data_IF_447122872078
#
_entry.id   IF_447122872078
#
_cell.length_a   1.000
_cell.length_b   1.000
_cell.length_c   1.000
_cell.angle_alpha   90.00
_cell.angle_beta   90.00
_cell.angle_gamma   90.00
#
_symmetry.space_group_name_H-M   'P 1'
#
loop_
_entity.id
_entity.type
_entity.pdbx_description
1 polymer ?
#
# COMPACT_ATOMS: atom_id res chain seq x y z
N UNK A 1 -3.04 11.22 -12.56
CA UNK A 1 -3.43 10.34 -11.59
C UNK A 1 -2.71 9.97 -10.81
N UNK A 2 -2.12 9.54 -9.44
CA UNK A 2 -1.36 8.58 -8.48
C UNK A 2 -1.69 7.25 -8.20
N UNK A 3 -1.04 6.24 -8.84
CA UNK A 3 -0.83 5.01 -8.66
C UNK A 3 0.50 4.29 -7.97
N UNK A 4 -0.56 3.90 -6.98
CA UNK A 4 0.54 3.55 -5.15
C UNK A 4 0.25 1.71 -5.04
N UNK A 5 1.46 1.23 -5.73
CA UNK A 5 1.42 -0.16 -5.32
C UNK A 5 1.24 -0.82 -3.99
N UNK A 6 1.08 -2.27 -3.72
CA UNK A 6 1.35 -2.92 -2.52
C UNK A 6 2.45 -3.05 -2.30
N UNK A 7 2.41 -3.88 -0.85
CA UNK A 7 3.86 -4.53 -0.50
C UNK A 7 4.43 -5.37 -1.07
N UNK A 8 5.89 -5.86 -1.18
CA UNK A 8 6.18 -6.86 -2.13
C UNK A 8 6.23 -7.14 -3.53
N UNK A 9 5.91 -5.58 -3.58
CA UNK A 9 6.22 -5.41 -5.52
C UNK A 9 6.66 -3.94 -5.49
N UNK A 10 6.82 -3.19 -6.98
CA UNK A 10 7.27 -2.22 -7.34
C UNK A 10 6.63 -1.39 -8.19
N UNK A 11 6.42 0.13 -8.57
CA UNK A 11 5.83 0.76 -9.70
C UNK A 11 5.43 -0.25 -10.78
N UNK A 12 6.04 -1.40 -11.27
CA UNK A 12 6.01 -1.93 -12.28
C UNK A 12 4.42 -2.94 -11.66
N UNK A 13 4.11 -3.49 -10.81
CA UNK A 13 3.02 -3.88 -10.42
C UNK A 13 2.11 -3.36 -11.83
N UNK A 14 1.97 -2.17 -11.63
CA UNK A 14 0.88 -1.37 -12.89
C UNK A 14 1.35 -1.79 -14.16
N UNK A 15 2.38 -1.77 -14.68
CA UNK A 15 3.04 -1.76 -16.09
C UNK A 15 1.99 -2.22 -17.60
N UNK A 16 0.90 -3.34 -17.04
CA UNK A 16 0.17 -3.58 -18.28
C UNK A 16 -1.32 -2.75 -17.83
N UNK A 17 -1.41 -1.57 -17.07
CA UNK A 17 -2.33 -1.25 -16.84
C UNK A 17 -2.14 0.49 -17.24
N UNK A 18 -0.71 0.90 -16.74
CA UNK A 18 -0.25 2.26 -17.09
C UNK A 18 -0.64 2.41 -18.85
N UNK A 19 -0.21 1.29 -19.91
CA UNK A 19 -0.59 1.76 -21.12
C UNK A 19 -1.76 2.20 -21.68
N UNK A 20 -3.10 1.85 -20.93
CA UNK A 20 -4.34 2.57 -20.89
C UNK A 20 -4.48 3.31 -20.34
N UNK A 21 -3.77 3.69 -19.06
CA UNK A 21 -4.60 4.91 -18.71
C UNK A 21 -3.10 6.33 -19.13
N UNK A 22 -2.19 6.40 -19.44
CA UNK A 22 -1.43 7.19 -20.11
C UNK A 22 -2.03 8.34 -20.95
N UNK A 23 -2.75 7.29 -22.01
CA UNK A 23 -3.45 8.05 -23.10
C UNK A 23 -4.07 9.29 -22.96
N UNK A 24 -4.85 8.99 -21.79
CA UNK A 24 -6.02 10.33 -21.31
C UNK A 24 -5.03 10.54 -19.50
N UNK A 25 -4.56 10.28 -18.91
CA UNK A 25 -4.19 10.81 -17.99
C UNK A 25 -2.52 11.08 -17.69
N UNK A 26 -2.01 12.43 -16.99
CA UNK A 26 -0.89 12.01 -16.75
C UNK A 26 -0.27 11.31 -15.41
N UNK A 27 0.48 10.08 -15.41
CA UNK A 27 0.16 9.27 -14.33
C UNK A 27 1.78 9.46 -13.74
N UNK A 28 1.36 9.65 -12.08
CA UNK A 28 2.47 9.51 -11.35
C UNK A 28 2.69 7.87 -10.68
N UNK A 29 4.23 7.77 -10.87
CA UNK A 29 3.54 5.83 -10.00
C UNK A 29 4.65 5.98 -9.13
N UNK A 30 4.61 5.75 -8.08
CA UNK A 30 6.10 6.41 -6.99
C UNK A 30 6.92 4.90 -6.82
N UNK A 31 8.21 4.66 -6.84
CA UNK A 31 8.29 3.62 -6.15
C UNK A 31 8.55 3.90 -5.19
N UNK A 32 7.94 2.66 -3.77
CA UNK A 32 8.00 2.85 -2.51
C UNK A 32 9.32 2.29 -2.13
N UNK A 33 9.74 3.34 -0.85
CA UNK A 33 10.83 2.83 -0.51
C UNK A 33 10.71 1.14 -0.02
N UNK A 34 11.95 0.64 0.05
CA UNK A 34 12.15 -0.60 0.33
C UNK A 34 11.97 -2.11 0.04
N UNK A 35 11.12 -1.59 -0.80
CA UNK A 35 10.29 -2.71 -2.40
C UNK A 35 11.55 -2.42 -3.23
N UNK A 36 11.94 -1.48 -4.18
CA UNK A 36 12.81 -1.48 -5.21
C UNK A 36 14.20 -1.69 -4.72
N UNK A 37 14.22 -2.98 -5.62
CA UNK A 37 15.83 -3.81 -5.61
C UNK A 37 16.95 -2.97 -6.19
N UNK A 38 16.53 -1.85 -7.29
CA UNK A 38 17.81 -0.60 -7.50
C UNK A 38 18.30 0.61 -6.18
N UNK A 39 16.94 0.44 -5.36
CA UNK A 39 17.24 1.97 -3.95
C UNK A 39 17.25 1.04 -2.71
N UNK A 40 18.62 1.31 -1.98
CA UNK A 40 18.89 0.91 -0.67
C UNK A 40 17.87 1.56 0.53
N UNK A 41 17.20 2.68 0.47
CA UNK A 41 16.29 2.94 0.70
C UNK A 41 15.30 1.97 1.57
N UNK A 42 14.50 1.87 2.60
CA UNK A 42 14.28 1.43 3.62
C UNK A 42 12.88 1.51 3.44
N UNK A 43 11.82 1.45 4.03
CA UNK A 43 10.57 1.76 4.16
C UNK A 43 10.52 1.83 5.65
N UNK A 44 9.89 3.25 6.39
CA UNK A 44 9.97 3.74 7.22
C UNK A 44 8.14 3.60 7.85
N UNK A 45 7.45 4.70 7.01
CA UNK A 45 6.15 4.49 7.71
C UNK A 45 5.35 4.82 6.83
N UNK A 46 4.21 4.43 6.89
CA UNK A 46 2.81 4.89 5.86
C UNK A 46 2.97 6.83 5.82
N UNK A 47 2.83 7.26 7.18
CA UNK A 47 2.85 9.08 6.70
C UNK A 47 4.32 9.52 6.34
N UNK A 48 5.12 8.64 6.68
CA UNK A 48 6.33 9.78 5.70
C UNK A 48 6.50 8.97 4.51
N UNK A 49 5.74 8.00 4.25
CA UNK A 49 5.97 7.50 3.05
C UNK A 49 4.51 8.62 2.20
N UNK A 50 3.37 9.11 2.54
CA UNK A 50 2.59 9.74 1.85
C UNK A 50 3.17 10.76 1.96
N UNK A 51 3.63 11.72 3.51
CA UNK A 51 4.65 13.00 2.67
C UNK A 51 5.41 13.01 2.14
N UNK A 52 6.68 12.25 1.66
CA UNK A 52 7.37 12.14 0.58
C UNK A 52 6.94 11.96 -0.63
N UNK A 53 5.28 11.56 -0.56
CA UNK A 53 5.04 11.73 -2.26
C UNK A 53 3.92 13.01 -1.99
N UNK A 54 3.57 13.58 -1.44
CA UNK A 54 3.36 14.71 -1.28
C UNK A 54 3.50 15.44 -1.86
N UNK A 55 5.22 15.56 -1.36
CA UNK A 55 5.99 16.79 -1.78
C UNK A 55 6.82 16.84 -2.56
N UNK A 56 6.76 15.14 -3.30
CA UNK A 56 7.31 15.12 -4.89
C UNK A 56 6.19 15.91 -5.94
N UNK A 57 4.91 15.70 -5.54
CA UNK A 57 3.79 16.36 -6.02
C UNK A 57 4.25 17.85 -6.70
N UNK A 58 4.40 18.49 -5.20
CA UNK A 58 4.14 19.87 -4.34
C UNK A 58 5.43 20.42 -5.78
N UNK A 59 6.82 19.33 -5.42
CA UNK A 59 7.47 20.03 -6.16
C UNK A 59 7.79 19.84 -7.34
N UNK A 60 6.98 18.97 -8.09
CA UNK A 60 6.59 18.92 -9.65
C UNK A 60 5.52 20.01 -10.00
N UNK A 61 5.08 21.20 -9.39
CA UNK A 61 3.82 22.07 -9.26
C UNK A 61 2.51 21.68 -9.39
N UNK A 62 2.46 20.14 -8.78
CA UNK A 62 1.01 19.38 -8.45
C UNK A 62 0.15 19.31 -7.81
N UNK A 63 -0.56 20.88 -7.28
CA UNK A 63 -1.37 20.74 -5.86
C UNK A 63 -2.54 19.98 -6.31
N UNK A 64 -3.16 19.50 -7.36
CA UNK A 64 -4.38 18.75 -7.25
C UNK A 64 -4.18 17.84 -8.28
N UNK A 65 -4.88 16.72 -7.86
CA UNK A 65 -5.29 15.08 -8.84
C UNK A 65 -6.08 14.51 -8.86
N UNK A 66 -6.70 14.11 -10.02
CA UNK A 66 -8.35 13.48 -10.37
C UNK A 66 -8.13 12.25 -9.87
N UNK A 67 -7.41 11.68 -9.86
CA UNK A 67 -7.39 10.70 -8.50
C UNK A 67 -6.19 9.96 -7.74
N UNK A 68 -5.96 9.32 -6.70
CA UNK A 68 -4.95 8.39 -5.86
C UNK A 68 -5.64 7.30 -5.68
N UNK A 69 -5.31 6.63 -6.56
CA UNK A 69 -5.74 4.66 -6.18
C UNK A 69 -4.09 4.06 -5.76
N UNK A 70 -4.74 3.04 -4.84
CA UNK A 70 -3.78 2.62 -3.49
C UNK A 70 -4.25 1.27 -3.13
N UNK A 71 -3.52 0.20 -3.69
CA UNK A 71 -3.04 -1.11 -3.33
C UNK A 71 -2.18 -1.64 -1.95
N UNK A 72 -3.44 -2.29 -1.68
CA UNK A 72 -3.13 -2.76 0.12
C UNK A 72 -2.28 -1.53 1.04
N UNK A 73 -0.97 -1.81 0.67
CA UNK A 73 -0.08 -0.87 2.07
C UNK A 73 0.02 0.34 1.23
N UNK A 74 -0.38 0.55 -0.53
CA UNK A 74 -0.44 1.71 -1.36
C UNK A 74 -2.01 2.14 -1.13
N UNK A 75 -2.97 1.29 -0.54
CA UNK A 75 -4.04 2.29 -0.09
C UNK A 75 -4.21 2.89 1.34
N UNK A 76 -3.20 2.07 2.13
CA UNK A 76 -3.36 3.21 3.39
C UNK A 76 -2.31 4.24 3.46
N UNK A 77 -1.19 4.31 2.70
CA UNK A 77 -0.65 5.69 1.75
C UNK A 77 -1.46 6.82 1.40
N UNK A 78 -2.38 6.07 0.29
CA UNK A 78 -3.46 6.60 -0.42
C UNK A 78 -4.33 7.17 0.55
N UNK A 79 -4.76 7.18 1.16
CA UNK A 79 -5.42 7.68 2.88
C UNK A 79 -4.86 8.67 3.42
N UNK A 80 -3.43 8.36 3.75
CA UNK A 80 -2.67 9.11 4.76
C UNK A 80 -2.26 10.74 3.94
N UNK A 81 -2.55 10.47 2.38
CA UNK A 81 -2.18 11.35 1.21
C UNK A 81 -3.25 12.38 1.78
N UNK A 82 -4.31 11.78 1.61
CA UNK A 82 -5.89 12.84 1.69
C UNK A 82 -6.11 13.72 3.39
N UNK A 83 -5.30 12.63 4.07
CA UNK A 83 -5.28 13.48 5.65
C UNK A 83 -4.14 14.79 5.60
N UNK A 84 -3.21 14.13 4.89
CA UNK A 84 -2.37 15.22 4.68
C UNK A 84 -3.05 16.77 4.32
N UNK A 85 -4.20 16.90 2.92
CA UNK A 85 -4.86 17.72 2.40
C UNK A 85 -3.81 18.94 2.14
N UNK A 86 -2.54 18.57 1.56
CA UNK A 86 -1.52 19.63 0.96
C UNK A 86 -1.93 19.64 -0.62
N UNK A 87 -2.21 18.23 -0.99
CA UNK A 87 -2.77 18.45 -2.24
C UNK A 87 -4.47 17.84 -2.69
N UNK A 88 -5.31 18.41 -3.40
CA UNK A 88 -6.32 18.09 -3.62
C UNK A 88 -6.45 16.91 -4.32
N UNK A 89 -7.79 16.15 -4.02
CA UNK A 89 -7.69 14.93 -4.26
C UNK A 89 -9.11 14.83 -5.13
N UNK A 90 -9.64 14.51 -5.66
CA UNK A 90 -10.68 13.86 -6.08
C UNK A 90 -11.83 13.21 -6.03
N UNK A 91 -10.71 12.11 -5.87
CA UNK A 91 -11.15 11.11 -6.23
C UNK A 91 -10.05 10.14 -5.69
N UNK A 92 -10.51 9.32 -4.22
CA UNK A 92 -9.61 8.20 -3.78
C UNK A 92 -9.72 6.70 -3.74
N UNK A 93 -9.18 6.49 -4.06
CA UNK A 93 -9.75 4.60 -4.49
C UNK A 93 -8.98 3.92 -3.88
N UNK A 94 -9.21 3.48 -2.62
CA UNK A 94 -8.16 2.01 -1.55
C UNK A 94 -8.92 1.19 -2.03
N UNK A 95 -7.83 -0.09 -2.62
CA UNK A 95 -8.29 -1.27 -2.92
C UNK A 95 -7.53 -2.20 -2.16
N UNK A 96 -8.17 -2.87 -1.50
CA UNK A 96 -7.76 -3.95 0.02
C UNK A 96 -7.09 -2.65 1.32
N UNK A 97 -6.81 -1.42 1.00
CA UNK A 97 -6.08 -0.98 1.83
C UNK A 97 -6.52 -1.12 3.19
N UNK A 98 -5.50 -0.90 4.14
CA UNK A 98 -6.38 -1.04 5.70
C UNK A 98 -5.95 0.22 6.64
N UNK A 99 -7.48 0.21 6.86
CA UNK A 99 -7.58 1.57 7.60
C UNK A 99 -6.51 1.52 9.24
N UNK A 100 -6.99 2.90 9.99
CA UNK A 100 -6.57 2.73 11.22
C UNK A 100 -7.12 2.03 12.27
N UNK A 101 -7.03 1.13 12.82
CA UNK A 101 -7.34 -0.07 13.61
C UNK A 101 -8.01 1.12 15.08
N UNK A 102 -9.14 1.05 15.29
CA UNK A 102 -9.73 1.22 16.51
C UNK A 102 -9.46 0.40 17.66
N UNK A 103 -8.39 -0.15 17.65
CA UNK A 103 -7.83 -1.05 18.97
C UNK A 103 -6.93 -1.18 19.57
N UNK A 104 -6.66 -1.01 20.71
CA UNK A 104 -5.84 -1.07 21.29
C UNK A 104 -4.45 -1.29 21.27
N UNK A 105 -3.24 -0.54 21.08
CA UNK A 105 -2.17 -0.67 19.92
C UNK A 105 -1.41 -2.13 20.48
N UNK A 106 -1.52 -2.59 21.43
CA UNK A 106 -0.93 -3.81 22.06
C UNK A 106 -1.78 -4.92 20.94
N UNK A 107 -2.57 -4.53 21.08
CA UNK A 107 -3.69 -6.07 19.88
C UNK A 107 -3.22 -5.59 18.63
N UNK A 108 -3.44 -4.61 18.10
CA UNK A 108 -2.35 -3.92 16.31
C UNK A 108 -1.63 -4.87 16.27
N UNK A 109 -0.56 -4.19 17.08
CA UNK A 109 1.09 -4.69 17.28
C UNK A 109 1.00 -6.46 17.26
N UNK A 110 0.09 -7.05 17.79
CA UNK A 110 -0.13 -8.42 17.82
C UNK A 110 -0.57 -9.07 16.54
N UNK A 111 -1.09 -8.87 15.66
CA UNK A 111 -1.73 -8.56 14.26
C UNK A 111 -0.51 -8.09 13.52
N UNK A 112 0.25 -6.78 13.71
CA UNK A 112 1.23 -6.50 12.83
C UNK A 112 2.21 -8.06 13.14
N UNK A 113 2.52 -8.36 14.13
CA UNK A 113 3.63 -9.52 14.33
C UNK A 113 2.91 -10.65 13.94
N UNK A 114 1.88 -11.31 13.54
CA UNK A 114 1.33 -11.84 12.63
C UNK A 114 1.96 -12.59 11.65
N UNK A 115 1.58 -10.99 10.98
CA UNK A 115 1.41 -10.67 9.59
C UNK A 115 3.17 -10.69 9.02
N UNK A 116 3.70 -10.09 9.89
CA UNK A 116 5.57 -10.10 10.07
C UNK A 116 5.80 -11.56 9.65
N UNK A 117 5.07 -12.32 10.48
CA UNK A 117 5.52 -13.63 10.91
C UNK A 117 5.59 -14.65 9.91
N UNK A 118 4.17 -14.13 9.14
CA UNK A 118 3.77 -15.03 8.13
C UNK A 118 4.74 -14.68 6.81
N UNK A 119 4.97 -13.34 6.74
CA UNK A 119 6.08 -12.93 5.37
C UNK A 119 7.42 -13.18 6.09
N UNK A 120 7.95 -13.50 7.21
CA UNK A 120 9.18 -14.26 7.42
C UNK A 120 9.50 -15.30 7.38
N UNK A 121 8.44 -16.03 7.19
CA UNK A 121 8.19 -17.47 6.53
C UNK A 121 8.53 -17.57 5.45
N UNK A 122 7.80 -17.05 4.32
CA UNK A 122 7.89 -16.76 3.51
C UNK A 122 9.26 -15.89 2.58
N UNK A 123 9.86 -15.17 3.41
CA UNK A 123 11.46 -14.92 3.23
C UNK A 123 12.33 -16.03 3.12
N UNK A 124 12.17 -16.61 3.93
CA UNK A 124 13.16 -17.82 4.54
C UNK A 124 13.11 -19.06 3.80
N UNK A 125 11.52 -19.20 3.56
CA UNK A 125 11.26 -20.33 2.57
C UNK A 125 11.38 -20.38 0.92
N UNK A 126 11.99 -19.15 1.02
CA UNK A 126 11.82 -18.77 -0.54
C UNK A 126 10.80 -19.15 -1.80
N UNK A 127 10.94 -18.92 -3.36
CA UNK A 127 10.38 -19.72 -4.29
C UNK A 127 9.13 -20.56 -4.05
N UNK A 128 10.17 -21.91 -3.34
CA UNK A 128 9.75 -23.25 -3.07
C UNK A 128 8.22 -22.92 -1.95
N UNK A 129 8.14 -22.16 -1.41
CA UNK A 129 6.94 -22.17 0.00
C UNK A 129 5.83 -21.50 -0.73
N UNK A 130 6.56 -19.66 -1.20
CA UNK A 130 5.53 -19.53 -1.92
C UNK A 130 4.57 -19.71 -2.64
N UNK A 131 5.46 -20.40 -3.45
CA UNK A 131 4.49 -21.31 -4.82
C UNK A 131 3.88 -22.23 -4.28
N UNK A 132 3.91 -23.02 -3.04
CA UNK A 132 3.34 -24.03 -2.37
C UNK A 132 1.97 -23.10 -1.93
N UNK A 133 2.63 -22.10 -1.31
CA UNK A 133 1.28 -21.06 -0.26
C UNK A 133 0.29 -20.48 -1.15
N UNK A 134 0.20 -20.24 -2.25
CA UNK A 134 0.05 -19.55 -2.99
C UNK A 134 -0.67 -20.55 -4.62
N UNK A 135 -0.53 -22.09 -4.29
CA UNK A 135 -0.44 -23.06 -4.98
C UNK A 135 -2.52 -22.70 -5.27
N UNK A 136 -2.84 -23.23 -6.86
CA UNK A 136 -4.17 -22.49 -6.86
C UNK A 136 -4.82 -21.56 -7.06
N UNK A 137 -4.26 -20.44 -6.81
CA UNK A 137 -3.92 -18.82 -7.23
C UNK A 137 -3.97 -18.54 -8.65
N UNK A 138 -4.15 -17.67 -9.12
CA UNK A 138 -4.17 -17.30 -10.47
C UNK A 138 -2.37 -16.35 -10.74
N UNK A 139 -1.70 -16.68 -9.89
CA UNK A 139 -0.06 -16.20 -10.12
C UNK A 139 0.66 -17.23 -10.83
N UNK A 140 1.44 -17.00 -11.71
CA UNK A 140 2.50 -17.62 -12.50
C UNK A 140 3.82 -18.17 -11.63
N UNK A 141 4.52 -19.23 -12.18
CA UNK A 141 5.64 -19.11 -11.61
C UNK A 141 6.94 -17.69 -11.75
N UNK A 142 6.56 -17.20 -13.33
CA UNK A 142 7.19 -15.80 -13.13
C UNK A 142 6.63 -14.96 -12.21
N UNK A 143 5.49 -14.93 -11.36
CA UNK A 143 5.04 -13.65 -10.58
C UNK A 143 5.85 -14.14 -9.32
N UNK A 144 5.80 -15.31 -8.85
CA UNK A 144 6.21 -15.91 -7.99
C UNK A 144 8.25 -15.67 -7.69
N UNK A 145 8.46 -16.03 -8.79
CA UNK A 145 10.10 -15.46 -9.04
C UNK A 145 10.09 -13.75 -8.72
N UNK A 146 9.14 -13.09 -9.40
CA UNK A 146 9.33 -11.72 -9.23
C UNK A 146 8.80 -11.53 -7.50
N UNK A 147 8.36 -12.28 -7.09
CA UNK A 147 7.86 -12.00 -5.58
C UNK A 147 8.92 -12.12 -4.39
N UNK A 148 8.91 -13.47 -5.01
CA UNK A 148 10.77 -14.18 -4.26
C UNK A 148 12.14 -13.17 -4.70
N UNK A 149 11.93 -12.55 -5.30
CA UNK A 149 13.42 -11.59 -6.07
C UNK A 149 13.04 -10.11 -4.82
N UNK A 150 11.93 -10.07 -4.77
CA UNK A 150 11.69 -8.67 -4.03
C UNK A 150 11.70 -8.87 -2.37
N UNK A 151 11.15 -10.02 -2.10
CA UNK A 151 11.21 -10.11 -0.57
C UNK A 151 12.81 -10.46 -0.21
N UNK A 152 13.78 -11.27 -1.11
CA UNK A 152 14.95 -10.98 -0.72
C UNK A 152 15.55 -10.09 -0.47
N UNK A 153 14.87 -8.87 -1.33
CA UNK A 153 15.69 -7.43 -1.00
C UNK A 153 15.05 -6.69 0.15
N UNK A 154 14.21 -6.84 0.44
CA UNK A 154 13.75 -6.42 1.75
C UNK A 154 14.13 -6.76 2.83
N UNK A 155 14.57 -5.64 3.56
CA UNK A 155 15.34 -5.46 4.96
C UNK A 155 14.38 -6.03 6.04
N UNK A 156 14.67 -6.84 6.99
CA UNK A 156 13.65 -7.01 8.32
C UNK A 156 12.90 -6.32 8.52
N UNK A 157 13.77 -4.69 8.50
CA UNK A 157 13.22 -3.49 9.13
C UNK A 157 11.90 -3.11 8.16
N UNK A 158 12.31 -2.90 7.13
CA UNK A 158 11.60 -2.66 5.84
C UNK A 158 9.93 -3.73 6.04
N UNK A 159 9.98 -4.97 6.05
CA UNK A 159 9.12 -6.14 6.56
C UNK A 159 8.44 -5.54 7.45
N UNK A 160 8.90 -5.57 8.64
CA UNK A 160 8.25 -4.97 9.96
C UNK A 160 7.81 -3.67 9.80
N UNK A 161 8.05 -2.55 9.80
CA UNK A 161 7.71 -1.40 9.33
C UNK A 161 6.66 -1.70 8.60
N UNK A 162 6.40 -2.19 7.69
CA UNK A 162 5.47 -1.78 6.74
C UNK A 162 4.26 -2.85 7.54
N UNK A 163 4.32 -3.60 8.02
CA UNK A 163 3.05 -4.29 8.87
C UNK A 163 2.34 -3.79 10.05
N UNK A 164 3.43 -3.17 10.77
CA UNK A 164 3.21 -2.36 11.81
C UNK A 164 2.79 -0.95 11.97
N UNK A 165 3.20 -0.10 10.48
CA UNK A 165 2.82 1.14 10.19
C UNK A 165 1.69 0.71 9.77
N UNK A 166 0.87 0.21 8.43
CA UNK A 166 -0.18 -0.20 7.94
C UNK A 166 -1.10 -0.27 9.36
N UNK A 167 -1.51 -1.23 10.00
CA UNK A 167 -1.46 -1.24 11.46
C UNK A 167 -2.02 -0.41 12.47
N UNK A 168 -1.14 0.73 12.48
CA UNK A 168 -0.93 1.51 13.49
C UNK A 168 -0.58 3.09 13.01
N UNK A 169 -0.69 3.27 11.97
CA UNK A 169 -0.45 4.60 11.16
C UNK A 169 -1.50 5.43 12.00
N UNK A 170 -1.34 6.84 11.95
CA UNK A 170 -2.00 7.99 12.72
C UNK A 170 -3.42 8.67 11.63
N UNK A 171 -4.61 8.70 11.88
CA UNK A 171 -5.32 9.76 11.11
C UNK A 171 -5.95 10.66 12.06
N UNK A 172 -6.02 11.68 11.92
CA UNK A 172 -6.25 13.01 12.85
C UNK A 172 -7.89 12.54 13.65
N UNK A 173 -8.78 12.81 14.76
CA UNK A 173 -9.47 13.04 15.22
C UNK A 173 -10.28 13.80 14.65
N UNK A 174 -11.99 13.65 14.16
CA UNK A 174 -12.44 14.66 13.28
C UNK A 174 -12.61 14.41 11.88
N UNK A 175 -13.33 15.38 11.21
CA UNK A 175 -13.64 15.24 9.90
C UNK A 175 -11.98 15.23 9.13
N UNK A 176 -11.45 14.36 8.22
CA UNK A 176 -10.76 14.64 7.32
C UNK A 176 -10.62 15.80 6.35
N UNK A 177 -9.68 16.53 6.14
CA UNK A 177 -9.29 17.58 5.43
C UNK A 177 -9.36 17.16 3.67
N UNK A 178 -10.76 16.08 3.96
CA UNK A 178 -10.51 15.83 2.18
C UNK A 178 -12.06 16.20 1.36
N UNK A 179 -12.48 16.79 0.77
CA UNK A 179 -13.55 17.14 0.45
C UNK A 179 -13.98 16.05 -1.30
N UNK A 180 -12.92 14.96 -1.56
CA UNK A 180 -12.76 14.43 -2.86
C UNK A 180 -14.15 13.37 -2.19
N UNK A 181 -14.33 12.15 -3.41
CA UNK A 181 -15.37 10.87 -3.80
C UNK A 181 -14.15 9.61 -2.85
N UNK A 182 -14.18 9.02 -1.90
CA UNK A 182 -13.81 8.15 -1.26
C UNK A 182 -14.49 6.76 -1.76
N UNK A 183 -13.65 5.70 -2.75
CA UNK A 183 -14.15 4.79 -2.93
C UNK A 183 -13.45 3.19 -2.37
N UNK A 184 -13.76 2.01 -1.21
CA UNK A 184 -13.37 1.00 -0.76
C UNK A 184 -13.41 0.11 -2.10
N UNK A 185 -12.41 -0.71 -2.34
CA UNK A 185 -12.58 -1.62 -3.50
C UNK A 185 -11.70 -2.78 -2.25
N UNK A 186 -13.09 -4.16 -2.39
CA UNK A 186 -12.62 -5.36 -1.64
C UNK A 186 -13.19 -6.45 -2.38
N UNK A 187 -12.49 -7.41 -2.31
CA UNK A 187 -12.72 -8.60 -3.06
C UNK A 187 -14.13 -9.17 -2.44
N UNK A 188 -14.88 -9.75 -2.75
CA UNK A 188 -16.20 -10.45 -1.40
C UNK A 188 -16.14 -11.45 -1.03
N UNK A 189 -14.93 -12.14 -1.30
CA UNK A 189 -14.84 -13.34 -0.09
C UNK A 189 -13.87 -12.36 0.99
N UNK A 190 -13.26 -11.44 0.94
CA UNK A 190 -12.46 -10.86 2.26
C UNK A 190 -13.64 -9.76 2.73
N UNK A 191 -14.65 -9.72 2.56
CA UNK A 191 -15.53 -8.82 3.28
C UNK A 191 -15.91 -8.91 4.57
N UNK A 192 -15.67 -10.25 5.44
CA UNK A 192 -15.62 -10.44 6.71
C UNK A 192 -13.94 -9.79 7.31
N UNK A 193 -13.13 -10.07 7.03
CA UNK A 193 -12.08 -9.68 6.85
C UNK A 193 -11.32 -8.06 6.91
N UNK A 194 -12.37 -7.42 5.91
CA UNK A 194 -12.57 -5.73 5.78
C UNK A 194 -13.63 -5.09 6.73
N UNK A 195 -14.52 -5.55 7.62
CA UNK A 195 -15.18 -4.98 8.12
C UNK A 195 -15.25 -3.82 9.27
N UNK A 196 -13.99 -4.03 9.35
CA UNK A 196 -13.55 -2.79 10.39
C UNK A 196 -12.96 -1.49 9.37
N UNK A 197 -12.63 -2.31 8.01
CA UNK A 197 -11.98 -0.57 6.66
C UNK A 197 -13.69 -0.30 6.36
N UNK A 198 -14.74 -1.07 6.44
CA UNK A 198 -15.57 -0.75 5.72
C UNK A 198 -16.72 -0.04 6.79
N UNK A 199 -16.47 -0.35 7.96
CA UNK A 199 -17.19 0.81 9.45
C UNK A 199 -16.33 2.16 8.75
N UNK A 200 -14.97 2.24 9.39
CA UNK A 200 -14.41 3.02 9.38
C UNK A 200 -14.63 3.98 8.34
N UNK A 201 -14.99 3.35 6.88
CA UNK A 201 -15.19 4.80 5.54
C UNK A 201 -16.83 4.88 5.75
N UNK A 202 -17.49 4.59 6.64
CA UNK A 202 -18.92 4.83 6.62
C UNK A 202 -19.35 5.97 7.54
#
# INVERSE_FOLDING_TARGET
>A
MVLIHPSLVTWDYYRDVIPFLESDHRLFVPALPGFDPASEEGFVSVERCAAEIVDALLGAGVTRVDAVYGCSLGGSVALRMAVDGRVDIRHLVMDGGITPYQLPRVITRLIALRDFCLMALGKLGGERLMARAYSGSQYTDEDMKYLANIMRHCTWRTLWNAFDSCNNYAVPEGPLPFDGVLHYWYAQKERKARDWDIRYMQ
#
